data_IF_274867457274
#
_entry.id   IF_274867457274
#
_cell.length_a   1.000
_cell.length_b   1.000
_cell.length_c   1.000
_cell.angle_alpha   90.00
_cell.angle_beta   90.00
_cell.angle_gamma   90.00
#
_symmetry.space_group_name_H-M   'P 1'
#
loop_
_entity.id
_entity.type
_entity.pdbx_description
1 polymer ?
#
# COMPACT_ATOMS: atom_id res chain seq x y z
N UNK A 1 3.90 5.89 -22.31
CA UNK A 1 2.59 5.79 -21.97
C UNK A 1 2.28 6.75 -21.50
N UNK A 2 1.84 7.57 -21.07
CA UNK A 2 1.21 8.73 -20.75
C UNK A 2 1.03 8.76 -18.83
N UNK A 3 2.01 9.28 -18.44
CA UNK A 3 2.07 10.02 -16.83
C UNK A 3 1.15 11.18 -16.65
N UNK A 4 -0.48 11.27 -16.55
CA UNK A 4 -1.22 12.47 -16.42
C UNK A 4 -1.04 12.37 -14.46
N UNK A 5 -0.21 12.92 -14.13
CA UNK A 5 0.46 13.75 -12.81
C UNK A 5 -0.84 14.52 -12.17
N UNK A 6 -1.23 13.75 -11.39
CA UNK A 6 -2.64 14.13 -10.61
C UNK A 6 -2.35 15.53 -9.72
N UNK A 7 -1.67 16.75 -9.59
CA UNK A 7 -1.28 17.77 -9.22
C UNK A 7 -2.36 18.60 -9.73
N UNK A 8 -3.73 18.26 -10.45
CA UNK A 8 -4.82 19.03 -10.51
C UNK A 8 -6.06 18.11 -10.58
N UNK A 9 -6.19 17.44 -10.27
CA UNK A 9 -7.16 16.74 -9.86
C UNK A 9 -8.10 16.57 -8.51
N UNK A 10 -9.16 17.13 -8.57
CA UNK A 10 -9.90 17.05 -7.36
C UNK A 10 -10.44 15.65 -6.81
N UNK A 11 -9.28 15.31 -5.87
CA UNK A 11 -9.43 13.60 -5.20
C UNK A 11 -10.67 13.62 -4.78
N UNK A 12 -11.76 14.32 -4.41
CA UNK A 12 -12.96 14.10 -3.75
C UNK A 12 -13.75 13.53 -4.97
N UNK A 13 -13.60 13.62 -6.45
CA UNK A 13 -13.95 12.77 -7.27
C UNK A 13 -13.53 11.61 -7.68
N UNK A 14 -12.68 11.60 -7.27
CA UNK A 14 -11.73 10.33 -8.38
C UNK A 14 -12.69 9.25 -8.05
N UNK A 15 -12.77 8.71 -9.25
CA UNK A 15 -13.73 7.10 -9.02
C UNK A 15 -13.03 6.01 -8.40
N UNK A 16 -11.93 5.75 -8.62
CA UNK A 16 -11.79 4.59 -7.71
C UNK A 16 -11.56 5.35 -6.41
N UNK A 17 -11.52 6.37 -5.77
CA UNK A 17 -11.45 7.10 -4.53
C UNK A 17 -13.18 6.77 -4.23
N UNK A 18 -13.98 6.81 -4.46
CA UNK A 18 -15.35 7.05 -4.61
C UNK A 18 -16.00 5.31 -4.40
N UNK A 19 -15.17 4.42 -4.76
CA UNK A 19 -15.66 3.15 -4.92
C UNK A 19 -14.73 2.78 -3.58
N UNK A 20 -13.93 3.08 -3.79
CA UNK A 20 -13.56 2.34 -2.54
C UNK A 20 -13.54 2.59 -1.21
N UNK A 21 -14.42 4.02 -0.85
CA UNK A 21 -15.56 4.43 0.30
C UNK A 21 -16.63 4.00 0.38
N UNK A 22 -16.64 3.41 -1.44
CA UNK A 22 -18.22 3.43 -1.20
C UNK A 22 -18.76 2.08 -0.24
N UNK A 23 -20.76 1.32 -0.85
CA UNK A 23 -20.91 1.03 0.07
C UNK A 23 -20.91 -0.69 0.16
N UNK A 24 -19.96 -1.01 -1.43
CA UNK A 24 -19.94 -2.17 -1.49
C UNK A 24 -18.92 -2.80 -1.52
N UNK A 25 -18.65 -3.83 -1.05
CA UNK A 25 -16.92 -4.50 -0.98
C UNK A 25 -16.12 -5.12 -1.92
N UNK A 26 -14.83 -4.94 -1.98
CA UNK A 26 -14.08 -5.04 -2.83
C UNK A 26 -13.34 -6.33 -2.53
N UNK A 27 -13.66 -7.22 -3.27
CA UNK A 27 -12.77 -8.36 -2.90
C UNK A 27 -11.24 -8.48 -2.74
N UNK A 28 -10.10 -8.66 -2.80
CA UNK A 28 -8.89 -8.61 -2.94
C UNK A 28 -8.63 -9.46 -4.04
N UNK A 29 -9.16 -10.07 -5.22
CA UNK A 29 -8.82 -10.20 -6.00
C UNK A 29 -9.43 -9.59 -7.19
N UNK A 30 -10.27 -8.29 -7.00
CA UNK A 30 -11.11 -8.19 -7.73
C UNK A 30 -10.08 -6.98 -8.77
N UNK A 31 -9.88 -7.14 -9.95
CA UNK A 31 -9.37 -6.08 -10.77
C UNK A 31 -9.26 -4.76 -10.66
N UNK A 32 -10.35 -4.12 -9.84
CA UNK A 32 -10.15 -3.20 -8.81
C UNK A 32 -8.50 -2.72 -8.70
N UNK A 33 -8.54 -3.70 -7.88
CA UNK A 33 -6.80 -3.27 -7.41
C UNK A 33 -5.79 -2.92 -8.40
N UNK A 34 -5.87 -3.53 -9.58
CA UNK A 34 -4.85 -2.71 -10.69
C UNK A 34 -4.94 -1.56 -10.99
N UNK A 35 -6.26 -1.05 -11.20
CA UNK A 35 -6.20 0.12 -11.75
C UNK A 35 -5.96 0.71 -11.16
N UNK A 36 -6.92 0.55 -9.32
CA UNK A 36 -6.80 1.86 -8.00
C UNK A 36 -5.43 1.67 -7.58
N UNK A 37 -4.46 0.73 -7.67
CA UNK A 37 -2.68 1.44 -7.15
C UNK A 37 -1.92 1.40 -8.41
N UNK A 38 -2.67 1.67 -9.73
CA UNK A 38 -1.68 1.93 -11.10
C UNK A 38 -2.05 3.61 -11.23
N UNK A 39 -2.72 4.25 -10.43
CA UNK A 39 -3.16 5.58 -9.98
C UNK A 39 -1.76 6.63 -9.28
N UNK A 40 -1.35 7.29 -10.24
CA UNK A 40 -0.06 8.02 -9.40
C UNK A 40 -0.65 9.03 -8.43
N UNK A 41 -0.63 8.65 -7.10
CA UNK A 41 -0.78 9.57 -5.87
C UNK A 41 0.31 10.36 -5.52
N UNK A 42 0.69 10.98 -5.75
CA UNK A 42 2.48 11.17 -5.44
C UNK A 42 2.16 11.60 -3.52
N UNK A 43 3.21 11.22 -2.99
CA UNK A 43 2.86 11.49 -1.51
C UNK A 43 3.72 12.59 -0.98
N UNK A 44 3.25 13.36 -0.11
CA UNK A 44 3.18 14.87 -0.01
C UNK A 44 4.66 15.10 0.43
N UNK A 45 5.24 16.16 -0.02
CA UNK A 45 6.91 16.20 -0.05
C UNK A 45 7.22 17.16 1.01
N UNK A 46 5.75 17.97 1.49
CA UNK A 46 6.31 18.57 2.58
C UNK A 46 4.64 18.96 3.40
N UNK A 47 4.97 19.60 4.90
CA UNK A 47 3.76 19.48 5.32
C UNK A 47 2.45 20.34 4.89
N UNK A 48 2.80 21.64 3.64
CA UNK A 48 1.61 21.76 3.36
C UNK A 48 0.78 20.89 2.43
N UNK A 49 1.50 20.21 1.55
CA UNK A 49 1.24 19.02 0.75
C UNK A 49 0.40 17.86 1.00
N UNK A 50 1.04 17.89 2.84
CA UNK A 50 -0.13 16.93 3.59
C UNK A 50 -0.84 17.20 3.73
N UNK A 51 -1.68 18.62 4.59
CA UNK A 51 -2.46 19.46 4.66
C UNK A 51 -3.75 19.31 3.47
N UNK A 52 -2.94 19.84 2.32
CA UNK A 52 -3.99 19.81 1.18
C UNK A 52 -4.49 18.34 0.96
N UNK A 53 -4.10 17.37 0.88
CA UNK A 53 -3.96 16.05 0.53
C UNK A 53 -5.16 15.61 1.72
N UNK A 54 -4.97 15.84 2.82
CA UNK A 54 -5.70 15.66 3.91
C UNK A 54 -7.27 16.49 3.86
N UNK A 55 -6.69 17.66 3.69
CA UNK A 55 -8.52 18.30 3.16
C UNK A 55 -9.28 17.78 1.96
N UNK A 56 -8.75 17.26 0.80
CA UNK A 56 -9.24 16.74 -0.13
C UNK A 56 -9.59 15.38 -0.11
N UNK A 57 -8.89 14.41 0.51
CA UNK A 57 -9.67 13.01 0.83
C UNK A 57 -10.69 13.13 2.15
N UNK A 58 -10.76 14.37 3.05
CA UNK A 58 -11.43 14.22 4.07
C UNK A 58 -13.09 13.64 4.21
N UNK A 59 -13.78 14.14 2.45
CA UNK A 59 -15.14 13.65 2.24
C UNK A 59 -15.00 11.94 2.13
N UNK A 60 -14.09 11.59 1.43
CA UNK A 60 -13.80 9.82 1.05
C UNK A 60 -13.55 9.13 2.47
N UNK A 61 -12.85 10.08 3.24
CA UNK A 61 -12.45 9.29 4.32
C UNK A 61 -13.74 9.13 5.51
N UNK A 62 -14.67 10.31 5.40
CA UNK A 62 -15.88 10.51 6.34
C UNK A 62 -16.60 9.29 5.85
N UNK A 63 -16.64 8.88 4.46
CA UNK A 63 -17.72 7.89 3.67
C UNK A 63 -16.91 6.52 4.02
N UNK A 64 -15.92 6.10 3.83
CA UNK A 64 -14.93 5.48 3.87
C UNK A 64 -14.98 5.14 5.87
N UNK A 65 -15.07 5.44 6.74
CA UNK A 65 -15.30 5.10 7.88
C UNK A 65 -16.63 4.58 8.21
N UNK A 66 -17.85 5.25 7.69
CA UNK A 66 -18.73 4.53 7.94
C UNK A 66 -19.10 3.40 6.98
N UNK A 67 -18.97 3.16 5.79
CA UNK A 67 -18.78 2.03 5.09
C UNK A 67 -18.08 0.60 5.61
N UNK A 68 -16.52 1.14 6.03
CA UNK A 68 -15.63 -0.32 5.82
C UNK A 68 -16.68 -1.23 6.78
N UNK A 69 -16.71 -0.71 8.34
CA UNK A 69 -17.70 -1.82 8.68
C UNK A 69 -18.45 -2.64 8.50
N UNK A 70 -19.31 -2.52 7.24
CA UNK A 70 -20.14 -3.49 6.80
C UNK A 70 -19.14 -3.92 5.19
N UNK A 71 -18.11 -3.51 4.84
CA UNK A 71 -17.96 -3.65 3.32
C UNK A 71 -16.42 -4.19 3.37
N UNK A 72 -15.19 -4.15 4.92
CA UNK A 72 -14.13 -5.03 4.96
C UNK A 72 -13.15 -4.16 3.96
N UNK A 73 -13.44 -3.21 2.99
CA UNK A 73 -12.45 -2.54 2.08
C UNK A 73 -10.98 -2.38 2.73
N UNK A 74 -10.92 -2.02 4.16
CA UNK A 74 -9.50 -1.94 4.60
C UNK A 74 -9.08 -3.25 4.70
N UNK A 75 -9.64 -3.91 5.08
CA UNK A 75 -8.64 -5.34 5.21
C UNK A 75 -8.52 -6.01 3.72
N UNK A 76 -9.01 -5.89 3.19
CA UNK A 76 -8.76 -6.08 1.67
C UNK A 76 -7.87 -5.56 0.87
N UNK A 77 -7.80 -3.83 1.11
CA UNK A 77 -6.42 -3.27 1.06
C UNK A 77 -5.04 -3.72 1.47
N UNK A 78 -5.63 -3.96 3.04
CA UNK A 78 -4.36 -4.96 3.57
C UNK A 78 -4.05 -6.22 2.92
N UNK A 79 -4.75 -7.12 2.46
CA UNK A 79 -4.11 -8.26 2.11
C UNK A 79 -3.80 -7.98 0.46
N UNK A 80 -4.40 -7.03 -0.25
CA UNK A 80 -3.72 -6.73 -1.60
C UNK A 80 -2.03 -6.25 -1.29
N UNK A 81 -1.73 -5.28 -0.55
CA UNK A 81 -0.51 -5.38 -0.03
C UNK A 81 0.41 -6.21 0.52
N UNK A 82 -0.05 -7.14 1.21
CA UNK A 82 0.86 -8.09 1.30
C UNK A 82 0.89 -8.99 0.00
N UNK A 83 0.14 -9.49 -0.56
CA UNK A 83 0.46 -10.28 -1.90
C UNK A 83 1.09 -8.65 -2.64
N UNK A 84 1.22 -7.74 -3.37
CA UNK A 84 2.06 -7.01 -3.76
C UNK A 84 3.57 -7.25 -3.06
N UNK A 85 3.63 -7.11 -2.15
CA UNK A 85 5.05 -7.24 -1.01
C UNK A 85 6.07 -8.66 -1.17
N UNK A 86 5.28 -9.33 -1.20
CA UNK A 86 5.11 -10.83 -1.44
C UNK A 86 6.07 -11.09 -2.99
N UNK A 87 4.90 -10.20 -3.96
CA UNK A 87 5.31 -10.80 -5.44
C UNK A 87 6.52 -10.05 -5.58
N UNK A 88 6.71 -8.44 -4.81
CA UNK A 88 8.35 -7.72 -4.94
C UNK A 88 9.41 -8.32 -4.44
N UNK A 89 9.32 -8.98 -3.35
CA UNK A 89 10.06 -9.74 -2.48
C UNK A 89 9.90 -11.14 -3.79
N UNK A 90 9.67 -12.17 -4.26
CA UNK A 90 9.94 -13.14 -4.72
C UNK A 90 10.87 -11.91 -6.37
N UNK A 91 10.43 -11.02 -7.05
CA UNK A 91 10.30 -10.39 -8.29
C UNK A 91 11.77 -9.83 -8.05
N UNK A 92 12.30 -9.43 -7.06
CA UNK A 92 13.32 -8.54 -6.62
C UNK A 92 14.95 -8.98 -7.82
N UNK A 93 15.22 -9.85 -7.94
CA UNK A 93 16.20 -10.49 -9.24
C UNK A 93 15.58 -9.78 -10.73
N UNK A 94 14.26 -9.74 -10.77
CA UNK A 94 14.05 -9.09 -11.78
C UNK A 94 13.89 -7.49 -12.27
N UNK A 95 13.98 -6.71 -13.18
CA UNK A 95 13.95 -5.33 -13.28
C UNK A 95 12.95 -4.57 -13.33
N UNK A 96 11.60 -5.60 -12.96
CA UNK A 96 10.06 -5.26 -13.40
C UNK A 96 10.04 -4.00 -12.10
N UNK A 97 9.79 -2.61 -12.61
CA UNK A 97 9.62 -1.65 -11.87
C UNK A 97 8.07 -1.68 -11.58
N UNK A 98 6.99 -2.87 -12.63
CA UNK A 98 5.56 -2.31 -12.33
C UNK A 98 4.96 -2.66 -10.33
N UNK A 99 5.85 -4.26 -10.11
CA UNK A 99 5.62 -4.76 -8.93
C UNK A 99 6.52 -3.52 -7.79
N UNK A 100 7.63 -3.10 -7.82
CA UNK A 100 7.84 -1.84 -6.64
C UNK A 100 6.94 -0.58 -6.94
N UNK A 101 6.11 -0.57 -8.18
CA UNK A 101 5.42 0.43 -8.30
C UNK A 101 4.38 0.52 -7.19
N UNK A 102 3.49 -0.80 -7.84
CA UNK A 102 2.01 -0.80 -7.51
C UNK A 102 1.95 -1.56 -5.81
N UNK A 103 3.12 -1.74 -5.04
CA UNK A 103 3.39 -1.97 -3.76
C UNK A 103 3.79 -0.81 -3.53
N UNK A 104 4.49 -0.09 -3.87
CA UNK A 104 4.57 1.25 -2.88
C UNK A 104 2.95 2.18 -3.17
N UNK A 105 2.62 2.30 -3.91
CA UNK A 105 1.28 2.60 -4.35
C UNK A 105 0.40 1.79 -3.14
N UNK A 106 0.47 0.57 -2.96
CA UNK A 106 -0.31 0.16 -1.91
C UNK A 106 -0.27 0.41 -0.69
N UNK A 107 1.30 0.19 0.10
CA UNK A 107 1.65 0.88 1.29
C UNK A 107 1.43 2.88 1.52
N UNK A 108 1.54 3.12 0.61
CA UNK A 108 0.94 4.63 0.63
C UNK A 108 -1.03 5.01 1.00
N UNK A 109 -1.56 3.97 0.09
CA UNK A 109 -2.99 3.56 0.72
C UNK A 109 -3.07 3.42 2.13
N UNK A 110 -2.53 2.18 2.05
CA UNK A 110 -2.41 1.97 3.96
C UNK A 110 -2.07 2.44 4.63
N UNK A 111 -1.14 3.32 4.75
CA UNK A 111 -0.58 4.51 5.71
C UNK A 111 -1.83 5.31 5.36
N UNK A 112 -2.17 6.33 4.53
CA UNK A 112 -3.40 7.43 4.60
C UNK A 112 -4.54 7.19 4.65
N UNK A 113 -5.25 5.71 4.98
CA UNK A 113 -5.96 5.07 5.91
C UNK A 113 -5.67 5.44 7.51
N UNK A 114 -4.68 4.55 7.47
CA UNK A 114 -3.89 4.36 8.87
C UNK A 114 -4.28 5.62 9.49
N UNK A 115 -3.48 6.69 8.94
CA UNK A 115 -3.44 8.04 9.51
C UNK A 115 -5.11 8.62 9.96
N UNK A 116 -5.54 8.26 9.12
CA UNK A 116 -7.07 9.00 9.10
C UNK A 116 -7.98 7.96 10.48
N UNK A 117 -7.68 7.15 10.29
CA UNK A 117 -8.32 6.18 11.64
C UNK A 117 -7.53 6.55 12.80
N UNK A 118 -6.54 6.28 12.96
CA UNK A 118 -5.53 6.84 14.18
C UNK A 118 -6.04 8.55 14.58
N UNK A 119 -6.38 9.38 13.43
CA UNK A 119 -6.66 11.08 13.97
C UNK A 119 -7.46 11.19 14.19
N UNK A 120 -8.48 9.86 14.03
CA UNK A 120 -10.03 9.95 14.06
C UNK A 120 -10.70 8.75 15.35
N UNK A 121 -10.41 7.97 15.54
CA UNK A 121 -11.04 6.86 15.82
C UNK A 121 -10.04 6.03 17.30
N UNK A 122 -10.51 5.22 18.17
CA UNK A 122 -9.26 4.35 19.26
C UNK A 122 -8.50 3.30 18.91
N UNK A 123 -7.39 2.72 19.64
CA UNK A 123 -6.53 1.68 18.86
C UNK A 123 -7.78 0.17 18.48
N UNK A 124 -8.97 0.15 19.37
CA UNK A 124 -9.63 -0.80 19.46
C UNK A 124 -10.66 -1.15 17.85
N UNK A 125 -11.12 0.44 17.91
CA UNK A 125 -11.38 0.93 16.77
C UNK A 125 -11.01 0.40 15.13
N UNK A 126 -9.74 0.83 15.20
CA UNK A 126 -8.96 0.65 13.84
C UNK A 126 -8.46 -1.11 13.74
N UNK A 127 -8.12 -1.70 15.32
CA UNK A 127 -8.30 -3.14 14.59
C UNK A 127 -10.01 -3.87 14.42
N UNK A 128 -11.04 -3.21 14.66
CA UNK A 128 -12.06 -3.56 14.38
C UNK A 128 -12.36 -3.63 12.56
N UNK A 129 -12.27 -2.08 12.53
CA UNK A 129 -11.77 -1.67 10.71
C UNK A 129 -10.81 -2.56 9.76
N UNK A 130 -9.77 -2.69 10.28
CA UNK A 130 -9.12 -4.10 9.49
C UNK A 130 -9.79 -5.33 9.57
N UNK A 131 -10.05 -5.47 11.15
CA UNK A 131 -10.62 -6.91 10.57
C UNK A 131 -11.92 -7.31 10.07
N UNK A 132 -12.98 -5.91 9.90
CA UNK A 132 -13.97 -6.09 9.16
C UNK A 132 -13.86 -6.73 8.00
N UNK A 133 -15.13 -7.77 7.69
CA UNK A 133 -15.58 -8.49 7.02
C UNK A 133 -16.63 -8.31 5.92
N UNK A 134 -16.80 -8.49 5.05
CA UNK A 134 -18.50 -8.55 4.33
C UNK A 134 -18.99 -9.56 4.63
N UNK A 135 -20.60 -9.06 5.14
CA UNK A 135 -21.48 -10.20 5.66
C UNK A 135 -21.51 -11.98 4.57
N UNK A 136 -20.59 -11.35 3.30
CA UNK A 136 -20.83 -12.64 2.19
C UNK A 136 -19.65 -13.57 1.92
N UNK A 137 -19.25 -12.96 3.25
CA UNK A 137 -17.98 -13.72 3.14
C UNK A 137 -17.61 -14.49 4.22
N UNK A 138 -16.90 -16.04 4.00
CA UNK A 138 -17.45 -16.73 5.42
C UNK A 138 -16.05 -16.50 6.90
N UNK A 139 -16.50 -16.02 7.99
CA UNK A 139 -15.80 -16.18 8.99
C UNK A 139 -14.04 -16.94 8.30
N UNK A 140 -13.20 -16.35 8.99
CA UNK A 140 -12.07 -17.23 8.93
C UNK A 140 -12.40 -17.95 10.14
N UNK A 141 -12.29 -19.34 10.07
CA UNK A 141 -12.08 -20.31 10.87
C UNK A 141 -11.74 -20.47 12.46
N UNK A 142 -12.66 -20.21 13.35
CA UNK A 142 -12.57 -20.04 14.56
C UNK A 142 -11.15 -21.02 15.27
N UNK A 143 -9.51 -20.76 15.51
CA UNK A 143 -8.84 -21.78 16.30
C UNK A 143 -7.43 -21.95 15.68
N UNK A 144 -7.10 -20.36 15.07
CA UNK A 144 -5.72 -20.29 14.80
C UNK A 144 -5.57 -18.79 15.26
N UNK A 145 -4.45 -19.55 15.81
CA UNK A 145 -3.28 -17.99 16.89
C UNK A 145 -3.80 -16.71 16.16
N UNK A 146 -4.55 -16.13 17.21
CA UNK A 146 -5.35 -14.46 16.24
C UNK A 146 -4.27 -13.83 15.71
N UNK A 147 -3.22 -14.05 15.57
CA UNK A 147 -2.52 -12.93 14.25
C UNK A 147 -3.59 -12.24 13.62
N UNK A 148 -3.95 -10.74 13.72
CA UNK A 148 -4.51 -9.74 13.53
C UNK A 148 -3.77 -9.34 11.78
N UNK A 149 -4.73 -9.31 11.07
CA UNK A 149 -4.36 -8.69 9.78
C UNK A 149 -3.33 -7.50 9.92
N UNK A 150 -3.45 -6.39 10.84
CA UNK A 150 -2.64 -5.53 11.06
C UNK A 150 -1.18 -6.13 11.30
N UNK A 151 -0.98 -7.06 12.16
CA UNK A 151 0.14 -7.51 12.80
C UNK A 151 0.72 -8.30 11.80
N UNK A 152 0.27 -9.31 10.79
CA UNK A 152 0.78 -9.63 9.76
C UNK A 152 1.54 -8.79 8.77
N UNK A 153 0.30 -7.39 8.39
CA UNK A 153 0.65 -6.39 7.56
C UNK A 153 2.13 -5.66 8.19
N UNK A 154 2.48 -5.33 9.33
CA UNK A 154 3.67 -4.54 10.00
C UNK A 154 4.84 -5.65 9.96
N UNK A 155 4.37 -6.75 10.25
CA UNK A 155 5.68 -8.26 9.74
C UNK A 155 6.12 -7.85 8.35
N UNK A 156 5.56 -7.99 7.66
CA UNK A 156 6.23 -7.55 5.98
C UNK A 156 6.33 -6.25 5.95
N UNK A 157 6.11 -5.53 6.32
CA UNK A 157 6.39 -3.99 6.83
C UNK A 157 8.39 -4.31 6.88
N UNK A 158 7.92 -4.90 7.77
CA UNK A 158 9.92 -5.29 8.62
C UNK A 158 10.52 -6.25 7.26
N UNK A 159 9.82 -6.87 6.65
CA UNK A 159 10.80 -7.80 5.79
C UNK A 159 10.59 -7.15 4.41
N UNK A 160 9.82 -6.22 4.27
CA UNK A 160 10.48 -5.18 3.26
C UNK A 160 11.60 -4.60 3.02
N UNK A 161 11.85 -3.88 4.82
CA UNK A 161 12.47 -2.63 4.89
C UNK A 161 14.06 -3.39 4.89
N UNK A 162 13.87 -4.74 5.24
CA UNK A 162 15.15 -5.36 5.72
C UNK A 162 15.43 -5.70 4.14
N UNK A 163 14.81 -7.03 3.54
CA UNK A 163 15.53 -6.91 2.61
C UNK A 163 15.18 -6.28 1.20
N UNK A 164 14.47 -5.29 1.03
CA UNK A 164 14.67 -3.95 -0.35
C UNK A 164 16.35 -3.49 0.00
N UNK A 165 16.19 -2.82 1.32
CA UNK A 165 17.20 -1.79 1.89
C UNK A 165 18.96 -2.75 1.28
N UNK A 166 18.51 -4.18 2.27
CA UNK A 166 19.70 -4.87 2.16
C UNK A 166 20.12 -5.13 0.45
N UNK A 167 19.08 -5.29 -0.23
CA UNK A 167 19.33 -6.07 -2.00
C UNK A 167 20.13 -3.97 -2.15
N UNK A 168 19.41 -3.47 -2.18
CA UNK A 168 20.39 -1.95 -2.64
C UNK A 168 21.69 -1.77 -2.29
N UNK A 169 21.78 -2.05 -0.80
CA UNK A 169 23.22 -2.34 -0.21
C UNK A 169 24.47 -3.07 -0.67
N UNK A 170 23.44 -4.57 -1.29
CA UNK A 170 24.27 -5.64 -2.11
C UNK A 170 25.05 -4.69 -3.38
N UNK A 171 23.30 -4.41 -3.77
CA UNK A 171 23.70 -4.22 -5.32
C UNK A 171 24.96 -2.98 -5.71
N UNK A 172 24.94 -1.91 -4.77
CA UNK A 172 25.87 -0.91 -5.05
C UNK A 172 27.32 -1.48 -4.76
N UNK A 173 27.11 -1.93 -3.25
CA UNK A 173 28.22 -2.92 -3.50
C UNK A 173 28.95 -3.67 -4.68
N UNK A 174 28.35 -4.65 -5.51
CA UNK A 174 28.17 -5.25 -6.21
C UNK A 174 29.01 -4.32 -7.67
N UNK A 175 28.34 -3.03 -7.81
CA UNK A 175 28.49 -2.14 -8.42
C UNK A 175 30.19 -1.45 -9.01
N UNK A 176 30.46 -1.11 -7.13
CA UNK A 176 31.90 -1.23 -6.86
C UNK A 176 32.86 -2.24 -6.68
N UNK A 177 32.60 -3.33 -6.47
CA UNK A 177 33.64 -4.42 -6.58
C UNK A 177 33.70 -4.11 -8.53
N UNK A 178 32.52 -4.11 -8.99
CA UNK A 178 32.74 -4.50 -10.27
C UNK A 178 33.27 -3.75 -10.68
N UNK A 179 33.13 -2.37 -10.71
CA UNK A 179 34.28 -1.25 -11.23
C UNK A 179 35.57 -1.46 -10.81
N UNK A 180 35.62 -1.31 -9.47
CA UNK A 180 37.00 -1.78 -8.82
C UNK A 180 38.11 -2.65 -9.64
N UNK A 181 37.08 -4.17 -9.94
CA UNK A 181 37.51 -5.28 -11.01
C UNK A 181 37.80 -4.71 -12.54
N UNK A 182 37.01 -3.89 -12.94
CA UNK A 182 36.94 -3.15 -14.17
C UNK A 182 38.51 -2.03 -14.77
N UNK A 183 38.45 -1.09 -13.25
CA UNK A 183 38.99 -0.02 -12.90
C UNK A 183 41.05 -0.80 -13.07
N UNK A 184 41.48 -1.68 -12.16
CA UNK A 184 42.47 -2.45 -11.71
C UNK A 184 42.64 -3.60 -12.88
N UNK A 185 41.68 -4.29 -14.14
CA UNK A 185 41.86 -4.66 -14.89
C UNK A 185 42.90 -4.09 -15.78
N UNK A 186 42.81 -2.87 -16.05
CA UNK A 186 42.86 -2.04 -17.49
C UNK A 186 44.13 -1.22 -17.03
N UNK A 187 44.92 -1.73 -15.91
CA UNK A 187 46.83 -0.99 -15.65
C UNK A 187 47.62 -2.17 -15.70
N UNK A 188 47.57 -3.47 -16.78
CA UNK A 188 48.70 -3.89 -17.07
C UNK A 188 48.91 -4.09 -18.43
#
# INVERSE_FOLDING_TARGET
MGATSSQYEDLSKNPYLLKFSGKKPISPDDPFWNQFLSYNLRPPATRNDQIKLDSQLNSIYQQFLINNMTTGNFGSLLQVSLIRTNELLATMQSQDILYAWQTYNALFAVRCVLKYLIETVGEEEIARHAEAVAPSQEPLHPGQSQVTRLETFFESLVEIIVNVSICQFWHRKKFSDLYKKLVLTSSL
#
